data_IF_161962466814
#
_entry.id   IF_161962466814
#
_cell.length_a   1.000
_cell.length_b   1.000
_cell.length_c   1.000
_cell.angle_alpha   90.00
_cell.angle_beta   90.00
_cell.angle_gamma   90.00
#
_symmetry.space_group_name_H-M   'P 1'
#
loop_
_entity.id
_entity.type
_entity.pdbx_description
1 polymer ?
#
# COMPACT_ATOMS: atom_id res chain seq x y z
N UNK A 1 2.51 -21.05 12.70
CA UNK A 1 1.97 -20.25 11.56
C UNK A 1 2.10 -19.05 11.48
N UNK A 2 2.84 -18.70 9.91
CA UNK A 2 3.37 -17.51 9.96
C UNK A 2 1.90 -16.57 9.56
N UNK A 3 1.53 -15.87 10.66
CA UNK A 3 0.38 -14.87 10.09
C UNK A 3 0.41 -14.17 8.52
N UNK A 4 -0.22 -13.97 7.95
CA UNK A 4 -0.26 -13.31 6.61
C UNK A 4 -1.64 -12.70 6.64
N UNK A 5 -2.01 -11.90 7.55
CA UNK A 5 -3.48 -11.03 7.58
C UNK A 5 -3.31 -9.77 7.40
N UNK A 6 -2.64 -9.44 7.42
CA UNK A 6 -2.17 -7.88 6.36
C UNK A 6 -1.50 -8.05 4.86
N UNK A 7 -2.59 -6.91 4.29
CA UNK A 7 -2.52 -6.74 2.80
C UNK A 7 -1.63 -5.64 2.50
N UNK A 8 -0.62 -5.74 2.52
CA UNK A 8 0.24 -4.57 1.55
C UNK A 8 -0.39 -4.28 0.69
N UNK A 9 -0.91 -3.19 -0.44
CA UNK A 9 -1.25 -2.51 -1.44
C UNK A 9 0.20 -1.50 -1.53
N UNK A 10 0.64 -1.21 -3.39
CA UNK A 10 1.31 -0.29 -3.69
C UNK A 10 0.37 0.23 -4.73
N UNK A 11 0.08 1.50 -5.23
CA UNK A 11 -0.90 2.22 -6.16
C UNK A 11 0.09 3.65 -6.88
N UNK A 12 -0.31 3.61 -8.14
CA UNK A 12 0.99 4.67 -8.90
C UNK A 12 0.13 5.71 -8.63
N UNK A 13 -1.39 5.62 -8.08
CA UNK A 13 -1.90 7.43 -8.31
C UNK A 13 -2.30 7.14 -6.32
N UNK A 14 -2.63 8.82 -5.52
CA UNK A 14 -3.30 8.69 -4.83
C UNK A 14 -4.53 7.90 -4.36
N UNK A 15 -4.63 6.94 -3.40
CA UNK A 15 -5.54 5.80 -3.52
C UNK A 15 -6.88 6.79 -2.70
N UNK A 16 -7.14 8.11 -2.24
CA UNK A 16 -7.83 8.62 -1.76
C UNK A 16 -8.68 9.80 -2.80
N UNK A 17 -8.20 9.92 -4.25
CA UNK A 17 -9.13 10.10 -5.18
C UNK A 17 -9.20 9.93 -6.26
N UNK A 18 -10.29 9.85 -7.09
CA UNK A 18 -10.36 8.71 -8.09
C UNK A 18 -9.62 9.25 -9.57
N UNK A 19 -8.69 10.39 -9.09
CA UNK A 19 -7.73 11.00 -10.02
C UNK A 19 -6.74 9.95 -10.84
N UNK A 20 -6.92 9.67 -11.95
CA UNK A 20 -5.81 8.86 -12.69
C UNK A 20 -6.21 7.06 -12.24
N UNK A 21 -7.41 6.67 -11.66
CA UNK A 21 -7.83 5.48 -11.66
C UNK A 21 -8.61 4.59 -12.81
N UNK A 22 -8.01 5.40 -14.44
CA UNK A 22 -8.27 5.10 -15.29
C UNK A 22 -8.00 3.58 -15.65
N UNK A 23 -6.49 3.67 -15.54
CA UNK A 23 -5.82 2.12 -15.88
C UNK A 23 -5.89 0.96 -14.49
N UNK A 24 -5.29 -0.27 -14.71
CA UNK A 24 -4.69 -0.94 -13.47
C UNK A 24 -3.86 -0.13 -12.05
N UNK A 25 -4.67 0.40 -11.11
CA UNK A 25 -3.48 1.40 -10.46
C UNK A 25 -3.09 1.23 -9.30
N UNK A 26 -2.81 -0.18 -9.21
CA UNK A 26 -2.37 -1.56 -8.22
C UNK A 26 -0.84 -1.84 -8.88
N UNK A 27 0.10 -1.13 -8.60
CA UNK A 27 1.48 -1.68 -8.91
C UNK A 27 1.75 -3.04 -8.45
N UNK A 28 1.63 -3.41 -6.97
CA UNK A 28 1.40 -4.69 -6.51
C UNK A 28 1.01 -4.39 -5.18
N UNK A 29 0.61 -5.88 -4.57
CA UNK A 29 -0.24 -6.40 -3.48
C UNK A 29 0.03 -7.68 -2.86
N UNK A 30 0.61 -7.66 -1.52
CA UNK A 30 0.72 -8.84 -0.93
C UNK A 30 0.67 -9.20 0.24
N UNK A 31 0.32 -10.20 0.67
CA UNK A 31 -0.07 -10.74 2.26
C UNK A 31 0.77 -10.81 3.20
N UNK A 32 1.63 -10.20 3.61
CA UNK A 32 2.11 -10.37 4.92
C UNK A 32 2.31 -10.63 6.45
N UNK A 33 2.84 -10.89 7.46
CA UNK A 33 2.66 -10.34 8.78
C UNK A 33 2.88 -8.85 9.06
N UNK A 34 2.30 -8.32 9.73
CA UNK A 34 2.04 -7.05 9.85
C UNK A 34 3.25 -6.45 10.08
N UNK A 35 4.31 -6.66 10.17
CA UNK A 35 5.73 -6.05 10.72
C UNK A 35 6.31 -6.04 8.96
N UNK A 36 5.98 -7.06 8.62
CA UNK A 36 6.88 -6.86 7.22
C UNK A 36 5.88 -6.30 5.79
N UNK A 37 4.57 -6.41 6.61
CA UNK A 37 3.58 -4.72 5.48
C UNK A 37 4.03 -4.05 5.67
N UNK A 38 4.30 -3.50 7.03
CA UNK A 38 4.27 -1.97 7.35
C UNK A 38 5.85 -1.52 6.85
N UNK A 39 7.02 -2.34 6.73
CA UNK A 39 7.96 -2.16 5.90
C UNK A 39 7.80 -2.38 4.58
N UNK A 40 7.82 -2.96 3.82
CA UNK A 40 7.13 -2.73 2.25
C UNK A 40 6.50 -2.01 2.00
N UNK A 41 5.64 -1.12 2.80
CA UNK A 41 4.49 0.03 2.61
C UNK A 41 5.50 1.31 2.62
N UNK A 42 6.26 1.33 3.87
CA UNK A 42 7.29 2.49 3.46
C UNK A 42 8.31 2.66 2.54
N UNK A 43 8.95 1.23 2.00
CA UNK A 43 9.63 1.05 0.83
C UNK A 43 9.14 1.56 -0.83
N UNK A 44 7.75 0.99 -0.90
CA UNK A 44 7.31 1.46 -1.93
C UNK A 44 6.98 3.05 -1.98
N UNK A 45 6.65 3.65 -0.92
CA UNK A 45 6.35 5.27 -0.40
C UNK A 45 7.46 5.88 -0.74
N UNK A 46 8.73 5.25 -0.52
CA UNK A 46 10.39 5.57 -1.05
C UNK A 46 10.43 5.57 -2.72
N UNK A 47 9.89 4.41 -3.17
CA UNK A 47 9.79 4.71 -4.38
C UNK A 47 9.11 5.06 -5.24
N UNK A 48 8.30 5.94 -4.67
CA UNK A 48 7.45 7.27 -5.15
C UNK A 48 6.07 6.73 -5.95
N UNK A 49 5.93 5.35 -4.79
CA UNK A 49 4.06 4.66 -4.85
C UNK A 49 3.60 5.43 -3.53
N UNK A 50 1.89 5.75 -3.79
CA UNK A 50 1.32 5.27 -2.46
C UNK A 50 1.02 3.66 -2.05
N UNK A 51 1.05 3.64 -0.99
CA UNK A 51 0.63 2.51 -0.40
C UNK A 51 0.33 2.16 0.93
N UNK A 52 -0.65 1.48 0.98
CA UNK A 52 -1.88 1.01 2.37
C UNK A 52 -1.63 -0.44 2.73
N UNK A 53 -1.93 -0.56 3.96
CA UNK A 53 -1.80 -1.64 5.03
C UNK A 53 -3.22 -1.98 4.94
N UNK A 54 -3.89 -3.42 4.47
CA UNK A 54 -5.01 -3.40 5.11
C UNK A 54 -5.50 -4.88 5.99
N UNK A 55 -5.79 -4.47 7.05
CA UNK A 55 -6.25 -6.08 7.95
C UNK A 55 -6.87 -7.08 7.01
N UNK A 56 -7.24 -7.82 6.83
CA UNK A 56 -7.66 -8.59 6.08
C UNK A 56 -8.82 -9.22 6.71
N UNK A 57 -8.90 -9.59 8.17
CA UNK A 57 -9.64 -9.64 9.10
C UNK A 57 -10.58 -8.88 9.42
N UNK A 58 -10.45 -7.59 9.40
CA UNK A 58 -11.13 -6.52 10.36
C UNK A 58 -11.67 -5.78 9.09
N UNK A 59 -10.93 -5.86 8.01
CA UNK A 59 -10.90 -4.95 6.61
C UNK A 59 -10.69 -3.44 6.99
N UNK A 60 -9.98 -2.92 7.90
CA UNK A 60 -9.34 -1.61 7.76
C UNK A 60 -8.01 -0.91 7.80
N UNK A 61 -7.98 0.10 6.98
CA UNK A 61 -6.39 0.18 6.69
C UNK A 61 -5.85 0.91 8.11
N UNK A 62 -4.85 0.45 8.28
CA UNK A 62 -4.02 0.03 9.42
C UNK A 62 -3.23 1.09 9.17
N UNK A 63 -2.74 1.65 8.28
CA UNK A 63 -1.70 2.21 7.42
C UNK A 63 -1.67 2.81 6.44
N UNK A 64 -1.58 4.39 6.05
CA UNK A 64 -1.27 4.65 4.52
C UNK A 64 -0.34 5.56 4.47
N UNK A 65 0.70 5.37 3.30
CA UNK A 65 1.99 6.30 2.95
C UNK A 65 1.77 7.16 1.79
N UNK A 66 2.23 8.25 2.08
CA UNK A 66 2.14 8.97 0.58
C UNK A 66 3.93 8.56 -0.06
N UNK A 67 3.86 8.89 -1.02
CA UNK A 67 5.27 9.23 -2.02
C UNK A 67 6.01 10.37 -1.73
N UNK A 68 7.38 9.77 -1.17
CA UNK A 68 8.28 10.76 -0.72
C UNK A 68 8.90 11.62 -1.60
N UNK A 69 9.20 10.99 -3.09
CA UNK A 69 9.24 11.15 -4.02
C UNK A 69 8.32 11.72 -4.60
N UNK A 70 7.82 13.07 -4.36
CA UNK A 70 7.29 13.79 -5.77
C UNK A 70 7.96 13.57 -7.24
N UNK A 71 7.04 13.10 -7.93
CA UNK A 71 7.76 12.79 -9.04
C UNK A 71 7.14 14.97 -9.40
N UNK A 72 8.54 15.60 -9.77
CA UNK A 72 8.79 17.18 -10.00
C UNK A 72 7.93 17.23 -11.35
#
# INVERSE_FOLDING_TARGET
MIDRTYQAVATVHDPLTDKGMNEEPVHDRVNLDRIKALKLAKLWSEQGYWSSIYNQLTAECVECYAPQTGVS
#
